data_IF_966060165252
#
_entry.id   IF_966060165252
#
_cell.length_a   1.000
_cell.length_b   1.000
_cell.length_c   1.000
_cell.angle_alpha   90.00
_cell.angle_beta   90.00
_cell.angle_gamma   90.00
#
_symmetry.space_group_name_H-M   'P 1'
#
loop_
_entity.id
_entity.type
_entity.pdbx_description
1 polymer ?
#
# COMPACT_ATOMS: atom_id res chain seq x y z
N UNK A 1 -35.39 -3.27 10.80
CA UNK A 1 -34.23 -2.09 11.57
C UNK A 1 -33.13 -3.09 11.77
N UNK A 2 -32.31 -2.18 10.82
CA UNK A 2 -30.30 -2.89 11.28
C UNK A 2 -30.43 -2.89 12.52
N UNK A 3 -29.48 -4.28 13.25
CA UNK A 3 -29.68 -4.00 14.33
C UNK A 3 -27.76 -3.25 14.35
N UNK A 4 -27.38 -2.39 15.29
CA UNK A 4 -26.31 -1.89 15.58
C UNK A 4 -25.28 -3.01 15.32
N UNK A 5 -24.26 -2.17 15.02
CA UNK A 5 -22.50 -3.16 15.18
C UNK A 5 -22.28 -3.41 16.02
N UNK A 6 -21.98 -5.07 16.30
CA UNK A 6 -20.88 -4.80 17.82
C UNK A 6 -19.66 -3.88 17.50
N UNK A 7 -18.69 -3.90 18.65
CA UNK A 7 -17.62 -3.31 19.00
C UNK A 7 -16.67 -3.93 18.23
N UNK A 8 -16.87 -5.21 17.79
CA UNK A 8 -15.75 -5.76 16.71
C UNK A 8 -15.83 -5.48 15.60
N UNK A 9 -17.43 -5.45 15.04
CA UNK A 9 -17.82 -4.54 13.63
C UNK A 9 -17.66 -3.38 13.26
N UNK A 10 -17.53 -2.53 14.37
CA UNK A 10 -17.18 -1.39 14.35
C UNK A 10 -15.88 -1.12 14.10
N UNK A 11 -14.91 -1.74 14.86
CA UNK A 11 -13.26 -1.76 14.72
C UNK A 11 -13.11 -2.51 13.44
N UNK A 12 -13.60 -3.04 12.51
CA UNK A 12 -13.14 -3.63 11.40
C UNK A 12 -13.83 -2.42 10.09
N UNK A 13 -14.95 -1.75 10.48
CA UNK A 13 -15.08 -0.68 9.40
C UNK A 13 -13.92 0.20 9.80
N UNK A 14 -13.75 0.57 10.75
CA UNK A 14 -12.80 1.86 11.43
C UNK A 14 -11.36 0.96 10.67
N UNK A 15 -10.95 0.68 10.89
CA UNK A 15 -9.86 -0.09 10.46
C UNK A 15 -9.98 -0.58 8.73
N UNK A 16 -11.01 -0.83 8.16
CA UNK A 16 -10.88 -0.65 6.44
C UNK A 16 -10.76 0.80 5.80
N UNK A 17 -11.48 1.98 6.78
CA UNK A 17 -11.44 2.67 6.63
C UNK A 17 -10.12 3.73 5.89
N UNK A 18 -8.92 3.19 7.77
CA UNK A 18 -7.74 4.17 7.53
C UNK A 18 -7.12 2.82 6.65
N UNK A 19 -7.31 1.80 5.80
CA UNK A 19 -6.43 0.97 5.20
C UNK A 19 -6.73 1.09 3.97
N UNK A 20 -8.03 1.88 3.42
CA UNK A 20 -8.40 1.82 1.78
C UNK A 20 -8.44 3.42 1.70
N UNK A 21 -8.88 3.97 2.63
CA UNK A 21 -8.90 5.69 2.36
C UNK A 21 -8.07 6.82 2.82
N UNK A 22 -7.34 6.33 4.10
CA UNK A 22 -6.00 7.10 4.73
C UNK A 22 -5.09 6.79 4.39
N UNK A 23 -4.50 5.28 4.36
CA UNK A 23 -2.90 4.48 4.13
C UNK A 23 -2.66 4.97 3.11
N UNK A 24 -3.05 4.55 2.13
CA UNK A 24 -2.90 4.53 0.23
C UNK A 24 -2.57 6.25 -0.02
N UNK A 25 -3.14 7.52 0.93
CA UNK A 25 -2.69 8.74 0.64
C UNK A 25 -0.85 9.09 1.28
N UNK A 26 -0.83 8.41 2.12
CA UNK A 26 0.49 8.39 2.42
C UNK A 26 1.57 7.62 1.87
N UNK A 27 1.23 6.75 1.51
CA UNK A 27 2.43 5.84 0.61
C UNK A 27 2.48 5.99 -0.93
N UNK A 28 1.31 6.98 -1.25
CA UNK A 28 1.30 8.30 -2.79
C UNK A 28 2.09 8.96 -2.09
N UNK A 29 1.53 9.99 -0.78
CA UNK A 29 2.85 10.97 -0.76
C UNK A 29 4.62 10.51 -1.28
N UNK A 30 4.63 9.31 -0.40
CA UNK A 30 6.21 9.13 -0.61
C UNK A 30 6.41 8.38 -1.83
N UNK A 31 6.01 8.23 -2.51
CA UNK A 31 5.84 7.72 -4.25
C UNK A 31 6.11 8.68 -4.72
N UNK A 32 5.09 9.81 -5.18
CA UNK A 32 5.30 10.85 -5.85
C UNK A 32 6.65 12.10 -5.21
N UNK A 33 7.09 11.71 -4.23
CA UNK A 33 8.31 12.03 -4.15
C UNK A 33 9.71 10.90 -4.96
N UNK A 34 9.37 10.14 -5.00
CA UNK A 34 10.20 9.03 -5.83
C UNK A 34 10.44 9.48 -7.68
N UNK A 35 8.71 8.94 -7.33
CA UNK A 35 8.21 9.26 -9.00
C UNK A 35 7.33 10.56 -9.22
N UNK A 36 7.94 11.88 -9.75
CA UNK A 36 7.64 13.11 -9.29
C UNK A 36 5.84 12.32 -10.22
N UNK A 37 4.70 13.13 -10.30
CA UNK A 37 3.38 12.87 -11.09
C UNK A 37 3.33 13.54 -12.30
N UNK A 38 3.98 14.64 -12.47
CA UNK A 38 4.46 15.54 -13.90
C UNK A 38 5.25 14.72 -14.82
N UNK A 39 6.03 13.68 -14.42
CA UNK A 39 7.18 12.93 -14.93
C UNK A 39 7.30 11.47 -14.89
N UNK A 40 5.87 10.96 -13.91
CA UNK A 40 5.66 10.02 -14.46
C UNK A 40 5.75 9.12 -15.55
N UNK A 41 5.40 9.17 -16.50
CA UNK A 41 5.34 8.61 -17.62
C UNK A 41 6.90 8.49 -18.28
N UNK A 42 7.56 9.16 -18.02
CA UNK A 42 9.19 9.31 -18.20
C UNK A 42 9.66 8.14 -17.70
N UNK A 43 9.33 8.27 -16.38
CA UNK A 43 9.96 7.67 -15.22
C UNK A 43 10.03 5.83 -15.81
N UNK A 44 8.47 5.73 -15.45
CA UNK A 44 8.07 4.43 -15.92
C UNK A 44 8.90 3.84 -17.55
N UNK A 45 8.72 4.64 -18.12
CA UNK A 45 9.49 4.52 -19.54
C UNK A 45 11.34 4.44 -19.00
N UNK A 46 11.92 4.95 -18.49
CA UNK A 46 13.11 4.41 -18.45
C UNK A 46 13.10 3.25 -17.34
N UNK A 47 12.43 2.59 -16.92
CA UNK A 47 12.67 1.75 -16.02
C UNK A 47 11.69 0.53 -16.60
N UNK A 48 11.23 0.89 -17.71
CA UNK A 48 10.46 -0.05 -19.06
C UNK A 48 10.78 -1.83 -18.49
N UNK A 49 11.83 -2.08 -18.74
CA UNK A 49 12.59 -3.63 -18.60
C UNK A 49 12.78 -4.07 -17.24
N UNK A 50 12.77 -2.84 -15.85
CA UNK A 50 12.56 -4.04 -14.65
C UNK A 50 11.18 -4.07 -14.81
N UNK A 51 10.23 -3.32 -15.25
CA UNK A 51 8.92 -3.44 -14.83
C UNK A 51 8.22 -4.90 -15.65
N UNK A 52 9.04 -5.09 -16.85
CA UNK A 52 8.99 -5.91 -18.02
C UNK A 52 9.14 -7.40 -17.11
N UNK A 53 10.16 -7.44 -16.57
CA UNK A 53 10.69 -8.70 -15.99
C UNK A 53 9.91 -8.56 -14.64
N UNK A 54 8.87 -8.14 -14.11
CA UNK A 54 8.53 -7.63 -13.17
C UNK A 54 6.70 -8.37 -13.72
N UNK A 55 6.31 -8.19 -14.27
CA UNK A 55 5.59 -8.52 -15.12
C UNK A 55 5.67 -9.98 -15.64
N UNK A 56 6.55 -10.42 -16.05
CA UNK A 56 6.59 -11.90 -16.77
C UNK A 56 6.66 -12.76 -15.45
N UNK A 57 7.34 -12.30 -14.10
CA UNK A 57 7.61 -12.41 -13.03
C UNK A 57 6.45 -12.91 -12.55
N UNK A 58 4.79 -12.28 -12.78
CA UNK A 58 3.22 -12.24 -12.11
C UNK A 58 3.51 -11.45 -10.68
N UNK A 59 4.74 -10.97 -10.68
CA UNK A 59 4.04 -9.58 -9.04
C UNK A 59 3.82 -8.25 -9.85
N UNK A 60 3.56 -8.01 -10.72
CA UNK A 60 2.99 -6.78 -11.72
C UNK A 60 1.50 -7.84 -12.47
N UNK A 61 0.56 -7.73 -11.99
CA UNK A 61 -0.61 -8.24 -13.17
C UNK A 61 -1.31 -7.45 -14.10
N UNK A 62 -1.79 -8.07 -15.35
CA UNK A 62 -1.94 -7.15 -16.37
C UNK A 62 -3.11 -5.80 -16.49
N UNK A 63 -3.53 -5.86 -14.94
CA UNK A 63 -4.69 -4.89 -14.53
C UNK A 63 -3.58 -3.89 -14.20
N UNK A 64 -2.84 -4.12 -13.43
CA UNK A 64 -1.82 -3.08 -12.98
C UNK A 64 -0.68 -2.79 -14.14
N UNK A 65 -0.46 -3.31 -14.96
CA UNK A 65 0.45 -2.75 -16.52
C UNK A 65 0.03 -1.75 -16.83
N UNK A 66 -1.64 -2.59 -17.24
CA UNK A 66 -2.62 -1.53 -18.18
C UNK A 66 -2.65 0.22 -16.88
N UNK A 67 -2.49 0.09 -16.06
CA UNK A 67 -2.43 1.25 -15.16
C UNK A 67 -0.77 2.21 -15.41
N UNK A 68 0.11 1.40 -15.55
CA UNK A 68 1.64 2.09 -15.86
C UNK A 68 2.18 2.51 -17.31
N UNK A 69 1.27 1.85 -18.23
CA UNK A 69 1.28 1.50 -19.49
C UNK A 69 0.27 1.62 -20.17
N UNK A 70 -1.05 3.02 -20.16
CA UNK A 70 -2.33 2.51 -20.41
C UNK A 70 -2.09 2.75 -22.26
N UNK A 71 -2.95 3.18 -22.82
CA UNK A 71 -3.55 3.05 -24.18
C UNK A 71 -3.43 5.05 -24.67
N UNK A 72 -2.83 5.12 -25.27
CA UNK A 72 -2.37 6.16 -26.16
C UNK A 72 -4.28 6.70 -26.19
N UNK A 73 -4.50 7.81 -26.05
CA UNK A 73 -4.02 9.08 -25.20
C UNK A 73 -3.58 9.06 -23.68
N UNK A 74 -3.83 8.28 -22.93
CA UNK A 74 -4.35 8.50 -21.62
C UNK A 74 -2.36 7.97 -21.31
N UNK A 75 -2.24 8.77 -20.25
CA UNK A 75 -1.07 8.77 -19.22
C UNK A 75 -0.95 8.24 -17.85
N UNK A 76 -0.36 7.48 -17.53
CA UNK A 76 -0.19 6.81 -16.02
C UNK A 76 -0.03 7.77 -14.81
N UNK A 77 -1.63 7.60 -13.87
CA UNK A 77 -1.68 8.59 -12.71
C UNK A 77 -1.56 8.05 -11.67
N UNK A 78 -0.52 8.29 -11.14
CA UNK A 78 -0.23 7.75 -9.86
C UNK A 78 -1.55 7.40 -8.60
N UNK A 79 -2.73 8.08 -8.75
CA UNK A 79 -4.05 8.00 -7.84
C UNK A 79 -4.73 6.70 -8.26
N UNK A 80 -4.51 6.56 -9.41
CA UNK A 80 -5.00 5.37 -9.99
C UNK A 80 -4.39 3.79 -9.65
N UNK A 81 -3.41 3.99 -8.97
CA UNK A 81 -2.65 2.72 -8.27
C UNK A 81 -2.92 2.44 -6.79
N UNK A 82 -3.35 1.79 -6.47
CA UNK A 82 -3.35 0.97 -5.40
C UNK A 82 -2.02 0.54 -4.38
N UNK A 83 -2.48 0.59 -2.80
CA UNK A 83 -1.00 0.64 -2.57
C UNK A 83 -0.35 -0.29 -2.73
N UNK A 84 -0.44 -1.53 -3.10
CA UNK A 84 0.21 -2.65 -3.22
C UNK A 84 0.94 -2.87 -4.57
N UNK A 85 0.47 -2.21 -5.41
CA UNK A 85 1.20 -1.70 -6.85
C UNK A 85 2.34 -0.63 -6.30
N UNK A 86 1.98 0.68 -5.06
CA UNK A 86 2.29 1.54 -5.29
C UNK A 86 4.33 0.61 -4.33
N UNK A 87 3.60 0.28 -2.67
CA UNK A 87 5.35 -0.69 -2.87
C UNK A 87 5.09 -1.60 -3.51
N UNK A 88 4.68 -2.31 -4.53
CA UNK A 88 5.99 -3.19 -6.00
C UNK A 88 6.65 -2.18 -6.16
N UNK A 89 5.97 -0.84 -6.65
CA UNK A 89 7.22 -0.48 -7.79
C UNK A 89 8.39 0.80 -6.73
N UNK A 90 7.85 1.07 -5.22
CA UNK A 90 8.92 1.74 -4.52
C UNK A 90 9.75 0.50 -4.15
N UNK A 91 9.65 -0.75 -3.63
CA UNK A 91 10.56 -1.42 -3.37
C UNK A 91 11.54 -1.91 -4.89
N UNK A 92 11.02 -2.14 -5.36
CA UNK A 92 11.65 -2.69 -7.16
C UNK A 92 12.80 -1.76 -8.05
N UNK A 93 12.28 -0.44 -7.29
CA UNK A 93 12.77 0.70 -8.73
C UNK A 93 13.51 1.71 -8.18
N UNK A 94 13.15 1.75 -6.26
CA UNK A 94 13.97 2.78 -5.87
C UNK A 94 15.06 2.19 -5.33
N UNK A 95 15.40 2.73 -4.22
CA UNK A 95 16.88 2.55 -3.03
C UNK A 95 16.44 2.19 -2.08
N UNK A 96 15.01 2.13 -1.69
CA UNK A 96 14.78 2.16 -0.28
C UNK A 96 15.20 0.87 0.31
N UNK A 97 15.25 1.04 1.40
CA UNK A 97 16.41 0.32 2.43
C UNK A 97 14.98 -0.75 2.91
N UNK A 98 15.10 -2.03 2.62
CA UNK A 98 13.96 -2.64 2.99
C UNK A 98 13.95 -2.98 4.70
N UNK A 99 12.48 -2.77 5.37
CA UNK A 99 12.70 -3.40 6.82
C UNK A 99 13.58 -4.57 7.28
N UNK A 100 14.07 -4.84 8.33
CA UNK A 100 14.92 -6.05 8.77
C UNK A 100 14.28 -7.45 8.08
N UNK A 101 12.80 -7.65 8.37
CA UNK A 101 12.03 -8.25 8.09
C UNK A 101 11.43 -8.66 6.64
N UNK A 102 11.74 -7.60 5.60
CA UNK A 102 11.14 -7.52 4.24
C UNK A 102 9.61 -6.97 4.58
N UNK A 103 9.32 -6.68 3.26
CA UNK A 103 7.82 -5.69 2.97
C UNK A 103 6.44 -6.75 3.32
N UNK A 104 6.90 -8.03 3.39
CA UNK A 104 5.96 -8.95 3.74
C UNK A 104 5.62 -9.68 4.99
N UNK A 105 6.27 -9.15 5.89
CA UNK A 105 6.54 -9.27 7.28
C UNK A 105 5.82 -7.97 7.90
N UNK A 106 5.19 -8.13 9.11
CA UNK A 106 5.50 -7.09 10.27
C UNK A 106 6.81 -6.49 10.99
N UNK A 107 7.08 -4.97 10.61
CA UNK A 107 8.26 -4.78 11.24
C UNK A 107 8.30 -4.54 13.10
N UNK A 108 9.28 -4.62 13.25
CA UNK A 108 9.25 -4.46 14.57
C UNK A 108 9.20 -2.95 14.98
N UNK A 109 8.40 -2.60 15.62
CA UNK A 109 8.17 -1.25 16.24
C UNK A 109 8.70 -0.41 16.62
N UNK A 110 10.38 -0.69 16.66
CA UNK A 110 11.29 0.04 16.79
C UNK A 110 12.04 0.71 15.31
N UNK A 111 11.19 -0.44 14.52
CA UNK A 111 11.86 0.88 12.53
C UNK A 111 10.98 1.55 12.18
N UNK A 112 11.45 3.02 12.14
CA UNK A 112 10.88 3.79 11.98
C UNK A 112 10.65 4.47 10.92
N UNK A 113 10.71 3.75 10.00
CA UNK A 113 11.24 4.33 8.35
C UNK A 113 9.98 4.46 7.43
N UNK A 114 10.07 4.91 6.62
CA UNK A 114 8.96 4.65 4.94
C UNK A 114 8.84 3.59 5.25
N UNK A 115 10.01 2.61 4.58
CA UNK A 115 9.88 1.53 4.05
C UNK A 115 9.07 0.45 5.50
N UNK A 116 9.52 1.08 6.44
CA UNK A 116 8.61 0.13 7.18
C UNK A 116 7.52 0.47 7.58
N UNK A 117 7.22 1.98 7.35
CA UNK A 117 5.70 2.09 7.37
C UNK A 117 4.54 1.39 6.11
N UNK A 118 5.52 1.55 4.89
CA UNK A 118 5.06 0.45 3.66
C UNK A 118 4.65 -0.83 4.25
N UNK A 119 5.47 -2.01 4.52
CA UNK A 119 4.96 -2.94 5.45
C UNK A 119 3.70 -2.79 6.25
N UNK A 120 3.75 -1.92 7.19
CA UNK A 120 2.57 -2.29 8.52
C UNK A 120 1.49 -1.67 7.88
N UNK A 121 1.39 -0.78 6.54
CA UNK A 121 0.15 -0.86 5.95
C UNK A 121 -0.28 -1.87 4.90
N UNK A 122 1.01 -2.22 4.04
CA UNK A 122 0.54 -3.86 3.61
C UNK A 122 -0.24 -4.86 4.49
N UNK A 123 1.17 -5.12 5.46
CA UNK A 123 0.78 -6.47 6.30
C UNK A 123 -0.98 -6.12 6.85
N UNK A 124 -1.30 -5.02 7.39
CA UNK A 124 -2.53 -4.59 7.94
C UNK A 124 -3.59 -4.94 6.98
N UNK A 125 -3.34 -4.77 5.74
CA UNK A 125 -4.77 -4.86 4.73
C UNK A 125 -4.53 -5.56 4.48
N UNK A 126 -3.65 -6.74 4.06
CA UNK A 126 -3.53 -8.14 3.60
C UNK A 126 -4.26 -9.45 5.18
N UNK A 127 -3.65 -8.62 6.55
CA UNK A 127 -4.67 -9.00 7.25
C UNK A 127 -6.41 -8.92 7.31
N UNK A 128 -6.99 -7.50 7.51
CA UNK A 128 -8.04 -7.60 7.05
C UNK A 128 -8.53 -8.51 5.58
N UNK A 129 -7.86 -8.17 4.63
CA UNK A 129 -8.54 -8.91 3.87
C UNK A 129 -8.48 -10.55 3.60
N UNK A 130 -7.87 -11.22 4.76
CA UNK A 130 -8.18 -12.65 5.31
C UNK A 130 -9.25 -12.81 6.22
N UNK A 131 -9.60 -12.21 7.11
CA UNK A 131 -10.82 -11.58 8.06
C UNK A 131 -12.12 -12.15 7.17
N UNK A 132 -12.42 -13.48 7.25
CA UNK A 132 -13.60 -13.65 6.90
C UNK A 132 -15.08 -12.91 7.50
N UNK A 133 -14.88 -12.56 9.06
CA UNK A 133 -15.60 -12.84 9.89
C UNK A 133 -16.46 -11.49 9.61
N UNK A 134 -15.40 -9.82 9.02
CA UNK A 134 -15.59 -8.49 9.57
C UNK A 134 -15.55 -8.20 10.52
N UNK A 135 -15.08 -8.86 11.80
CA UNK A 135 -14.91 -8.49 12.63
C UNK A 135 -13.34 -8.59 13.07
N UNK A 136 -13.06 -7.58 14.05
CA UNK A 136 -11.76 -6.72 15.12
C UNK A 136 -11.82 -7.07 16.35
N UNK A 137 -11.20 -7.34 17.32
CA UNK A 137 -11.03 -7.31 18.31
C UNK A 137 -10.08 -6.11 18.78
N UNK A 138 -10.94 -5.52 20.10
CA UNK A 138 -10.13 -4.43 20.54
C UNK A 138 -9.00 -4.29 20.84
N UNK A 139 -8.11 -5.32 21.28
CA UNK A 139 -6.46 -5.45 21.43
C UNK A 139 -5.86 -5.38 19.82
N UNK A 140 -6.10 -6.29 18.81
CA UNK A 140 -5.76 -6.21 17.39
C UNK A 140 -6.00 -4.69 16.90
N UNK A 141 -7.04 -4.50 17.02
CA UNK A 141 -7.53 -3.02 16.72
C UNK A 141 -6.82 -1.99 16.84
N UNK A 142 -6.50 -1.92 18.20
CA UNK A 142 -5.81 -0.61 19.15
C UNK A 142 -4.33 -0.46 18.44
N UNK A 143 -3.72 -2.13 18.47
CA UNK A 143 -2.13 -2.10 18.14
C UNK A 143 -1.79 -1.98 16.63
N UNK A 144 -3.12 -2.14 15.25
CA UNK A 144 -2.90 -1.79 14.05
C UNK A 144 -3.26 -0.35 13.53
N UNK A 145 -4.15 -0.03 14.19
CA UNK A 145 -4.38 1.62 14.65
C UNK A 145 -3.33 2.37 14.86
N UNK A 146 -2.69 1.88 15.67
CA UNK A 146 -1.70 2.97 16.11
C UNK A 146 -0.79 2.66 15.81
N UNK A 147 -0.26 1.50 15.10
CA UNK A 147 0.59 1.29 14.01
C UNK A 147 0.64 1.93 12.49
N UNK A 148 -0.74 2.14 12.18
CA UNK A 148 -0.96 2.78 10.69
C UNK A 148 -1.20 4.44 10.78
N UNK A 149 -1.87 4.72 11.93
CA UNK A 149 -1.53 6.48 12.34
C UNK A 149 -0.36 6.86 12.31
N UNK A 150 0.35 6.28 13.34
CA UNK A 150 1.75 6.64 13.65
C UNK A 150 2.65 7.29 12.06
N UNK A 151 2.29 6.23 10.78
CA UNK A 151 2.32 6.50 9.57
C UNK A 151 2.02 8.03 8.78
N UNK A 152 0.86 8.24 9.58
CA UNK A 152 0.04 9.73 8.87
C UNK A 152 0.30 10.61 9.09
N UNK A 153 0.68 10.85 10.38
CA UNK A 153 0.99 11.52 11.31
C UNK A 153 2.61 12.43 11.27
N UNK A 154 3.77 11.75 10.52
CA UNK A 154 5.19 12.07 9.64
C UNK A 154 5.04 12.50 8.79
#
# INVERSE_FOLDING_TARGET
MASSLSQEEENYVRMSLLLTGISPRAARALFDQEFAPSCLDSSLKKEFNKLKDLQKKRVINQSQWNLLFPRFPDVPDSKSFDVTLIITLLRNLTTLTPPCSGFDQLPSDNENTPSSDLARIKYYRNFLAHLDEGKVDSTTFTTAWDNVTSVSSS
#
